data_IF_354252402403
#
_entry.id   IF_354252402403
#
_cell.length_a   1.000
_cell.length_b   1.000
_cell.length_c   1.000
_cell.angle_alpha   90.00
_cell.angle_beta   90.00
_cell.angle_gamma   90.00
#
_symmetry.space_group_name_H-M   'P 1'
#
loop_
_entity.id
_entity.type
_entity.pdbx_description
1 polymer ?
#
# COMPACT_ATOMS: atom_id res chain seq x y z
N UNK A 1 28.05 7.37 37.68
CA UNK A 1 26.40 7.09 37.52
C UNK A 1 25.53 7.90 36.42
N UNK A 2 25.64 9.24 36.38
CA UNK A 2 24.48 9.67 35.18
C UNK A 2 25.44 9.82 34.13
N UNK A 3 26.15 9.86 33.75
CA UNK A 3 26.51 9.55 32.18
C UNK A 3 26.54 8.34 31.81
N UNK A 4 26.38 6.92 32.73
CA UNK A 4 25.90 5.54 32.00
C UNK A 4 24.27 5.43 31.70
N UNK A 5 24.02 6.25 32.42
CA UNK A 5 22.33 6.16 32.61
C UNK A 5 21.94 7.01 31.02
N UNK A 6 23.02 7.97 30.74
CA UNK A 6 22.40 8.55 29.58
C UNK A 6 22.65 8.16 28.72
N UNK A 7 23.79 7.40 28.04
CA UNK A 7 24.36 6.82 27.27
C UNK A 7 24.12 5.50 26.87
N UNK A 8 23.08 4.75 27.97
CA UNK A 8 22.01 3.95 27.75
C UNK A 8 20.95 4.07 27.57
N UNK A 9 20.49 5.34 27.49
CA UNK A 9 18.50 6.05 26.90
C UNK A 9 19.21 6.44 25.94
N UNK A 10 20.60 7.36 25.31
CA UNK A 10 20.59 7.22 23.83
C UNK A 10 20.61 5.87 23.23
N UNK A 11 21.53 4.63 23.31
CA UNK A 11 21.56 3.47 23.03
C UNK A 11 20.13 3.17 22.49
N UNK A 12 18.82 3.06 23.70
CA UNK A 12 17.43 2.46 23.48
C UNK A 12 16.88 3.65 22.71
N UNK A 13 16.94 4.53 22.15
CA UNK A 13 16.32 5.85 21.84
C UNK A 13 16.81 5.55 20.07
N UNK A 14 18.25 5.10 19.98
CA UNK A 14 18.65 4.77 18.70
C UNK A 14 18.24 3.69 17.92
N UNK A 15 18.01 2.13 18.88
CA UNK A 15 17.33 1.27 18.60
C UNK A 15 15.80 1.88 18.44
N UNK A 16 15.17 2.53 18.99
CA UNK A 16 13.72 2.70 18.65
C UNK A 16 13.51 3.47 17.14
N UNK A 17 14.35 4.11 16.89
CA UNK A 17 14.43 4.64 15.08
C UNK A 17 14.76 3.69 14.09
N UNK A 18 15.58 2.80 14.78
CA UNK A 18 15.60 1.32 13.47
C UNK A 18 14.76 0.82 13.78
N UNK A 19 13.91 0.34 14.66
CA UNK A 19 12.91 -0.63 15.00
C UNK A 19 11.60 0.32 14.08
N UNK A 20 11.26 1.59 14.25
CA UNK A 20 10.12 2.44 13.85
C UNK A 20 10.62 2.46 12.11
N UNK A 21 11.86 2.88 11.76
CA UNK A 21 12.34 2.95 10.06
C UNK A 21 11.68 1.42 9.53
N UNK A 22 12.29 0.20 10.66
CA UNK A 22 12.02 -1.09 9.96
C UNK A 22 9.92 -1.27 10.05
N UNK A 23 9.43 -0.86 10.44
CA UNK A 23 8.12 -1.17 10.89
C UNK A 23 7.29 0.00 9.86
N UNK A 24 7.99 0.72 9.71
CA UNK A 24 7.50 1.96 8.40
C UNK A 24 8.24 1.14 7.32
N UNK A 25 8.91 0.99 6.67
CA UNK A 25 9.49 -0.02 5.68
C UNK A 25 8.34 -1.00 5.69
N UNK A 26 7.99 -1.48 6.22
CA UNK A 26 7.14 -3.21 6.35
C UNK A 26 5.75 -2.60 5.51
N UNK A 27 4.97 -1.30 6.27
CA UNK A 27 3.98 -0.80 6.23
C UNK A 27 4.25 0.19 4.92
N UNK A 28 5.22 0.52 4.29
CA UNK A 28 5.42 1.05 3.07
C UNK A 28 5.35 -0.05 1.57
N UNK A 29 5.96 -1.09 2.01
CA UNK A 29 5.64 -2.37 0.83
C UNK A 29 4.38 -2.47 0.78
N UNK A 30 3.27 -2.88 2.18
CA UNK A 30 2.46 -3.14 1.73
C UNK A 30 1.47 -2.06 1.26
N UNK A 31 1.47 -0.92 1.66
CA UNK A 31 1.11 -0.34 0.97
C UNK A 31 0.82 -0.01 -0.63
N UNK A 32 2.15 -0.51 -0.95
CA UNK A 32 2.67 -0.49 -2.34
C UNK A 32 1.74 -1.30 -3.13
N UNK A 33 1.91 -2.67 -2.49
CA UNK A 33 1.46 -4.16 -2.89
C UNK A 33 -0.19 -3.96 -3.02
N UNK A 34 -0.71 -3.14 -1.84
CA UNK A 34 -1.99 -2.91 -1.51
C UNK A 34 -2.73 -2.28 -3.08
N UNK A 35 -1.99 -0.51 -3.35
CA UNK A 35 -2.18 0.66 -4.11
C UNK A 35 -2.46 -0.66 -5.58
N UNK A 36 -1.13 -1.69 -5.85
CA UNK A 36 -0.66 -1.99 -7.07
C UNK A 36 -1.96 -2.92 -7.36
N UNK A 37 -2.86 -4.20 -6.35
CA UNK A 37 -4.15 -4.68 -6.45
C UNK A 37 -4.74 -3.98 -7.12
N UNK A 38 -5.24 -2.59 -6.60
CA UNK A 38 -6.01 -1.76 -6.55
C UNK A 38 -6.14 -1.53 -8.06
N UNK A 39 -4.96 -0.46 -8.32
CA UNK A 39 -5.13 0.17 -9.60
C UNK A 39 -5.04 -0.99 -10.79
N UNK A 40 -4.18 -2.27 -10.85
CA UNK A 40 -4.75 -3.22 -11.80
C UNK A 40 -5.82 -3.90 -11.51
N UNK A 41 -6.54 -3.96 -10.59
CA UNK A 41 -7.88 -4.75 -10.51
C UNK A 41 -9.16 -3.53 -11.53
N UNK A 42 -8.52 -2.41 -11.34
CA UNK A 42 -9.67 -1.12 -11.73
C UNK A 42 -8.81 -1.11 -12.90
N UNK A 43 -8.22 -0.49 -13.81
CA UNK A 43 -7.89 -0.65 -14.86
C UNK A 43 -7.67 -2.05 -15.84
N UNK A 44 -8.38 -3.33 -15.31
CA UNK A 44 -8.28 -4.95 -16.11
C UNK A 44 -9.95 -4.31 -16.56
N UNK A 45 -10.55 -3.89 -15.33
CA UNK A 45 -11.99 -3.95 -15.91
C UNK A 45 -12.49 -2.73 -16.69
N UNK A 46 -11.79 -1.68 -16.63
CA UNK A 46 -12.26 -0.11 -17.98
C UNK A 46 -11.39 -1.51 -19.12
N UNK A 47 -10.16 -1.92 -19.11
CA UNK A 47 -10.45 -2.34 -20.28
C UNK A 47 -10.80 -3.92 -21.04
N UNK A 48 -11.48 -4.86 -19.72
CA UNK A 48 -12.32 -5.63 -20.59
C UNK A 48 -13.70 -4.63 -20.88
N UNK A 49 -14.22 -3.32 -20.57
CA UNK A 49 -15.31 -2.83 -21.27
C UNK A 49 -14.74 -2.06 -22.68
N UNK A 50 -13.54 -1.38 -22.87
CA UNK A 50 -12.91 -1.14 -23.92
C UNK A 50 -12.82 -2.19 -24.84
N UNK A 51 -12.03 -2.97 -24.51
CA UNK A 51 -11.89 -4.41 -25.71
C UNK A 51 -13.06 -5.07 -25.76
N UNK A 52 -13.94 -5.18 -25.04
CA UNK A 52 -15.52 -5.61 -25.26
C UNK A 52 -16.02 -4.88 -26.47
N UNK A 53 -16.38 -3.05 -26.54
CA UNK A 53 -16.42 -2.46 -27.39
C UNK A 53 -15.63 -2.30 -28.63
N UNK A 54 -14.28 -2.64 -28.28
CA UNK A 54 -13.88 -2.73 -29.80
C UNK A 54 -13.97 -3.81 -30.77
N UNK A 55 -14.31 -4.98 -29.86
CA UNK A 55 -14.62 -6.52 -30.77
C UNK A 55 -15.88 -6.25 -31.40
N UNK A 56 -16.97 -5.39 -30.37
CA UNK A 56 -18.74 -5.04 -31.44
C UNK A 56 -18.52 -4.57 -32.69
N UNK A 57 -17.38 -3.09 -32.19
CA UNK A 57 -17.49 -2.05 -33.45
C UNK A 57 -16.93 -2.83 -34.44
N UNK A 58 -15.65 -3.83 -34.31
CA UNK A 58 -14.90 -4.34 -34.90
C UNK A 58 -13.50 -3.43 -35.34
N UNK A 59 -13.26 -2.65 -34.64
CA UNK A 59 -11.96 -2.00 -34.65
C UNK A 59 -11.19 -2.51 -34.37
N UNK A 60 -9.75 -2.55 -35.79
CA UNK A 60 -8.71 -3.12 -35.95
C UNK A 60 -7.49 -2.25 -35.54
N UNK A 61 -7.42 -1.48 -34.23
CA UNK A 61 -6.77 -0.96 -33.72
C UNK A 61 -6.47 -1.08 -32.77
N UNK A 62 -6.41 -2.18 -31.84
CA UNK A 62 -6.06 -2.62 -30.57
C UNK A 62 -5.10 -1.90 -29.59
N UNK A 63 -4.80 -1.66 -30.65
CA UNK A 63 -3.07 -1.20 -29.98
C UNK A 63 -3.42 -0.11 -29.03
N UNK A 64 -4.13 0.91 -29.38
CA UNK A 64 -4.87 1.89 -28.56
C UNK A 64 -4.88 1.82 -27.32
N UNK A 65 -5.88 1.02 -27.72
CA UNK A 65 -6.73 0.49 -25.87
C UNK A 65 -5.42 -0.02 -24.73
N UNK A 66 -4.40 -0.69 -24.96
CA UNK A 66 -3.39 -1.10 -24.71
C UNK A 66 -2.38 -0.06 -24.09
N UNK A 67 -2.16 1.40 -24.85
CA UNK A 67 -2.11 2.70 -24.30
C UNK A 67 -2.19 3.12 -23.50
N UNK A 68 -3.70 3.26 -23.47
CA UNK A 68 -4.80 4.03 -22.83
C UNK A 68 -4.35 3.60 -21.16
N UNK A 69 -4.53 2.27 -21.46
CA UNK A 69 -4.41 1.12 -20.31
C UNK A 69 -3.18 1.16 -19.69
N UNK A 70 -2.34 1.40 -20.14
CA UNK A 70 -1.04 1.59 -19.80
C UNK A 70 -0.68 3.01 -18.62
N UNK A 71 -1.26 3.99 -19.12
CA UNK A 71 -1.51 5.11 -18.57
C UNK A 71 -2.54 5.32 -17.70
N UNK A 72 -4.07 4.89 -17.84
CA UNK A 72 -4.26 4.82 -16.85
C UNK A 72 -4.29 3.93 -15.44
N UNK A 73 -3.36 2.92 -15.75
CA UNK A 73 -2.71 1.86 -14.65
C UNK A 73 -1.60 2.97 -13.60
N UNK A 74 -1.09 3.38 -14.35
CA UNK A 74 0.07 4.26 -14.04
C UNK A 74 -0.80 5.56 -12.97
N UNK A 75 -1.47 6.26 -13.93
CA UNK A 75 -2.45 7.13 -12.78
C UNK A 75 -2.94 6.56 -11.86
N UNK A 76 -3.81 5.44 -11.81
CA UNK A 76 -4.82 4.91 -10.90
C UNK A 76 -3.59 4.63 -9.75
N UNK A 77 -2.48 3.94 -9.34
CA UNK A 77 -1.50 3.43 -9.22
C UNK A 77 -1.20 4.48 -8.35
N UNK A 78 -0.52 5.93 -8.87
CA UNK A 78 -0.05 7.03 -8.29
C UNK A 78 -1.00 7.65 -7.31
N UNK A 79 -2.34 7.80 -7.85
CA UNK A 79 -3.50 7.71 -7.11
C UNK A 79 -3.79 7.39 -5.21
N UNK A 80 -4.09 6.05 -5.83
CA UNK A 80 -4.09 4.92 -4.43
C UNK A 80 -3.09 5.29 -4.18
N UNK A 81 -2.04 4.95 -3.93
CA UNK A 81 -0.44 5.12 -3.30
C UNK A 81 -0.25 6.40 -2.57
N UNK A 82 -0.55 7.46 -3.30
CA UNK A 82 -0.93 8.74 -2.25
C UNK A 82 -1.29 8.79 -1.28
N UNK A 83 -2.85 8.19 -1.38
CA UNK A 83 -4.15 8.07 -0.49
C UNK A 83 -3.25 7.29 0.53
N UNK A 84 -2.69 6.09 -0.03
CA UNK A 84 -2.18 4.70 1.43
C UNK A 84 -1.19 5.00 1.73
N UNK A 85 0.14 6.59 1.19
CA UNK A 85 1.56 6.24 1.79
C UNK A 85 1.58 6.65 3.25
N UNK A 86 1.96 5.85 3.59
CA UNK A 86 2.62 6.09 5.04
C UNK A 86 2.82 7.48 5.80
N UNK A 87 2.55 8.23 6.65
CA UNK A 87 3.36 9.22 7.42
C UNK A 87 3.24 8.45 8.45
N UNK A 88 4.47 9.30 9.27
CA UNK A 88 4.62 8.64 10.93
C UNK A 88 3.52 8.53 11.37
N UNK A 89 2.63 10.01 11.52
CA UNK A 89 1.30 9.81 11.98
C UNK A 89 0.20 9.07 12.02
N UNK A 90 0.78 8.44 10.62
CA UNK A 90 -0.80 7.19 10.48
C UNK A 90 -0.09 5.67 11.09
N UNK A 91 1.48 6.03 10.92
CA UNK A 91 1.93 4.34 11.77
C UNK A 91 1.79 4.47 12.97
N UNK A 92 1.93 5.71 13.96
CA UNK A 92 1.81 5.67 15.10
C UNK A 92 0.86 5.04 15.58
N UNK A 93 -0.62 6.04 14.61
CA UNK A 93 -1.80 5.39 15.09
C UNK A 93 -2.20 4.01 14.80
N UNK A 94 -1.50 3.25 14.14
CA UNK A 94 -1.68 2.20 13.91
C UNK A 94 -1.46 1.33 14.64
N UNK A 95 -0.01 1.54 15.13
CA UNK A 95 0.64 0.77 16.28
C UNK A 95 -0.16 1.25 17.75
N UNK A 96 -0.25 2.33 17.99
CA UNK A 96 -1.72 2.21 19.02
C UNK A 96 -2.87 1.60 18.67
N UNK A 97 -3.36 1.27 18.08
CA UNK A 97 -5.00 0.74 17.62
C UNK A 97 -4.24 -0.92 17.97
N UNK A 98 -3.11 -1.63 17.77
CA UNK A 98 -2.19 -2.85 18.16
C UNK A 98 -2.31 -3.03 19.35
N UNK A 99 -2.44 -1.75 20.68
CA UNK A 99 -2.33 -2.02 22.05
C UNK A 99 -2.04 -1.07 22.56
N UNK A 100 -0.91 -0.22 21.46
CA UNK A 100 -0.36 0.61 22.41
C UNK A 100 -0.53 1.64 23.27
N UNK A 101 -2.12 1.87 23.52
CA UNK A 101 -3.34 2.75 24.25
C UNK A 101 -2.33 4.18 24.11
N UNK A 102 -2.38 4.89 22.68
CA UNK A 102 -1.98 6.28 22.55
C UNK A 102 -0.89 6.54 22.59
N UNK A 103 0.19 5.69 23.30
CA UNK A 103 1.72 5.51 24.03
C UNK A 103 2.30 5.99 22.30
N UNK A 104 2.12 5.54 21.28
CA UNK A 104 2.83 6.36 20.56
C UNK A 104 3.38 7.50 19.82
N UNK A 105 1.86 7.82 19.86
CA UNK A 105 1.31 8.99 18.71
C UNK A 105 1.39 10.09 19.78
N UNK A 106 1.33 9.82 21.16
CA UNK A 106 2.21 11.10 22.53
C UNK A 106 3.37 11.13 22.27
N UNK A 107 4.21 9.88 21.78
CA UNK A 107 5.35 9.68 21.59
C UNK A 107 6.17 10.64 20.67
N UNK A 108 5.62 10.52 19.42
CA UNK A 108 5.65 11.30 18.40
C UNK A 108 5.40 12.82 18.62
N UNK A 109 3.97 12.98 19.15
CA UNK A 109 3.82 14.25 18.91
C UNK A 109 4.47 15.51 20.17
N UNK A 110 4.68 14.88 21.04
CA UNK A 110 6.32 15.56 22.01
C UNK A 110 7.40 15.06 21.76
N UNK A 111 7.74 14.77 20.42
CA UNK A 111 9.70 14.29 19.99
C UNK A 111 10.45 15.23 20.09
N UNK A 112 9.45 16.83 20.12
CA UNK A 112 10.92 17.73 20.17
C UNK A 112 10.88 18.31 21.87
N UNK A 113 10.07 18.30 22.24
CA UNK A 113 10.01 18.19 23.95
C UNK A 113 10.68 17.65 24.86
N UNK A 114 11.74 18.38 25.39
CA UNK A 114 12.64 17.85 26.83
C UNK A 114 12.34 18.15 27.77
N UNK A 115 11.16 18.58 27.87
CA UNK A 115 10.19 17.90 29.15
C UNK A 115 10.76 16.79 29.96
N UNK A 116 10.75 16.33 31.64
CA UNK A 116 10.82 15.51 32.55
C UNK A 116 9.98 13.86 31.41
N UNK A 117 8.75 14.74 31.57
CA UNK A 117 6.94 14.13 30.87
C UNK A 117 6.98 13.59 30.23
N UNK A 118 7.82 14.25 28.97
CA UNK A 118 8.13 13.34 27.33
C UNK A 118 9.04 12.69 27.59
N UNK A 119 10.10 13.16 28.45
CA UNK A 119 11.41 11.59 27.95
C UNK A 119 10.71 10.29 29.40
N UNK A 120 9.66 10.54 29.52
CA UNK A 120 9.37 9.42 30.60
C UNK A 120 7.95 8.26 29.89
N UNK A 121 7.36 9.16 28.93
CA UNK A 121 6.45 8.54 28.07
C UNK A 121 6.95 8.17 26.74
N UNK A 122 7.91 8.90 26.22
CA UNK A 122 9.11 8.33 25.03
C UNK A 122 9.79 6.55 25.56
N UNK A 123 10.26 7.13 27.32
CA UNK A 123 10.78 5.66 27.34
C UNK A 123 9.50 4.58 27.25
N UNK A 124 8.43 4.74 27.84
CA UNK A 124 7.25 4.26 28.68
C UNK A 124 6.76 3.36 26.66
N UNK A 125 6.70 4.19 25.59
CA UNK A 125 6.00 3.86 24.31
C UNK A 125 7.53 3.27 23.84
N UNK A 126 8.76 3.40 23.85
CA UNK A 126 10.01 2.14 23.17
C UNK A 126 9.89 0.87 23.89
N UNK A 127 9.46 1.00 25.27
CA UNK A 127 9.42 -0.56 26.02
C UNK A 127 8.36 -1.51 25.46
N UNK A 128 7.18 -0.61 25.18
CA UNK A 128 6.25 -1.66 24.44
C UNK A 128 6.21 -1.79 23.07
N UNK A 129 6.56 -0.95 22.14
CA UNK A 129 6.47 -0.91 20.45
C UNK A 129 7.52 -2.22 20.55
N UNK A 130 8.60 -2.59 21.16
CA UNK A 130 9.22 -3.74 21.19
C UNK A 130 8.58 -5.21 21.53
N UNK A 131 7.41 -4.89 22.23
CA UNK A 131 6.33 -6.06 22.08
C UNK A 131 5.54 -6.85 21.09
N UNK A 132 5.23 -5.56 19.98
CA UNK A 132 4.41 -5.27 19.00
C UNK A 132 5.38 -6.17 17.84
N UNK A 133 3.83 -7.50 17.46
CA UNK A 133 4.28 -8.67 16.51
C UNK A 133 4.30 -7.35 15.17
N UNK A 134 5.37 -7.26 14.57
CA UNK A 134 5.56 -6.75 13.24
C UNK A 134 4.83 -7.07 12.47
N UNK A 135 3.79 -8.52 12.38
CA UNK A 135 3.37 -8.82 11.11
C UNK A 135 1.89 -7.91 11.16
N UNK A 136 1.25 -7.28 12.58
CA UNK A 136 0.48 -7.11 12.65
C UNK A 136 0.16 -5.66 12.06
N UNK A 137 1.38 -5.08 11.79
CA UNK A 137 1.40 -3.77 11.26
C UNK A 137 0.92 -3.47 9.40
N UNK A 138 0.99 -4.41 9.04
CA UNK A 138 0.85 -4.58 7.35
C UNK A 138 -0.68 -4.44 7.40
N UNK A 139 -0.53 -3.84 6.21
CA UNK A 139 -2.28 -3.27 5.77
C UNK A 139 -3.07 -4.92 5.15
N UNK A 140 -3.42 -4.96 6.16
CA UNK A 140 -4.44 -6.76 5.34
C UNK A 140 -5.34 -6.24 4.07
N UNK A 141 -4.81 -6.82 3.14
CA UNK A 141 -6.20 -6.63 1.88
C UNK A 141 -7.04 -7.56 1.80
N UNK A 142 -8.43 -7.05 2.10
CA UNK A 142 -9.81 -8.14 2.11
C UNK A 142 -9.52 -9.01 1.09
N UNK A 143 -10.20 -9.94 1.59
CA UNK A 143 -10.15 -11.01 0.28
C UNK A 143 -10.96 -11.09 -1.11
N UNK A 144 -11.78 -9.80 -0.48
CA UNK A 144 -12.91 -9.93 -2.06
C UNK A 144 -11.87 -9.15 -2.99
N UNK A 145 -11.11 -8.52 -2.65
CA UNK A 145 -10.34 -7.76 -3.70
C UNK A 145 -9.29 -8.49 -4.08
N UNK A 146 -8.70 -9.49 -3.71
CA UNK A 146 -8.17 -10.16 -4.28
C UNK A 146 -8.73 -11.23 -4.97
N UNK A 147 -9.98 -11.62 -4.93
CA UNK A 147 -10.94 -12.49 -5.81
C UNK A 147 -11.50 -11.59 -7.27
N UNK A 148 -11.60 -10.59 -6.59
CA UNK A 148 -12.10 -9.27 -7.62
C UNK A 148 -10.96 -8.98 -8.52
N UNK A 149 -9.49 -9.27 -8.51
CA UNK A 149 -8.60 -8.93 -8.74
C UNK A 149 -8.06 -10.16 -9.79
N UNK A 150 -8.17 -11.50 -8.91
CA UNK A 150 -8.12 -12.15 -10.25
C UNK A 150 -9.29 -12.71 -10.95
N UNK A 151 -10.51 -12.49 -10.78
CA UNK A 151 -11.60 -12.31 -11.42
C UNK A 151 -11.00 -11.12 -12.83
N UNK A 152 -10.93 -9.88 -12.57
CA UNK A 152 -10.33 -8.58 -13.43
C UNK A 152 -9.43 -9.17 -14.49
N UNK A 153 -8.42 -9.70 -14.16
CA UNK A 153 -7.01 -10.60 -14.99
C UNK A 153 -7.46 -11.60 -16.36
N UNK A 154 -8.55 -12.38 -15.83
CA UNK A 154 -8.88 -13.14 -16.25
C UNK A 154 -9.97 -13.01 -17.39
N UNK A 155 -10.53 -11.79 -17.05
CA UNK A 155 -11.92 -11.40 -17.98
C UNK A 155 -10.86 -10.68 -18.55
N UNK A 156 -10.24 -9.45 -18.47
CA UNK A 156 -9.29 -9.09 -19.69
C UNK A 156 -8.89 -9.65 -20.34
N UNK A 157 -7.71 -10.83 -19.84
CA UNK A 157 -7.20 -11.72 -20.79
C UNK A 157 -7.84 -12.40 -21.96
N UNK A 158 -9.24 -12.63 -21.80
CA UNK A 158 -10.23 -13.51 -22.56
C UNK A 158 -10.38 -12.21 -23.45
N UNK A 159 -11.09 -11.25 -23.12
CA UNK A 159 -11.35 -9.61 -24.25
C UNK A 159 -10.51 -9.49 -24.85
N UNK A 160 -8.80 -9.67 -24.84
CA UNK A 160 -8.03 -9.22 -25.18
C UNK A 160 -7.62 -10.31 -26.21
N UNK A 161 -7.61 -11.08 -26.15
CA UNK A 161 -7.40 -12.71 -27.14
C UNK A 161 -8.07 -12.26 -27.93
N UNK A 162 -9.59 -12.60 -28.03
CA UNK A 162 -10.99 -12.44 -28.93
C UNK A 162 -10.62 -11.31 -29.47
N UNK A 163 -10.84 -10.08 -29.14
CA UNK A 163 -10.03 -8.64 -29.95
C UNK A 163 -9.14 -8.62 -31.18
N UNK A 164 -7.72 -9.47 -30.41
CA UNK A 164 -6.82 -9.48 -31.21
C UNK A 164 -7.23 -10.76 -32.18
N UNK A 165 -7.45 -11.66 -31.90
CA UNK A 165 -7.79 -12.46 -33.32
C UNK A 165 -8.93 -12.10 -34.12
N UNK A 166 -10.08 -11.14 -33.79
CA UNK A 166 -10.96 -10.63 -34.59
C UNK A 166 -10.54 -9.58 -35.65
N UNK A 167 -9.53 -8.66 -35.12
CA UNK A 167 -8.82 -8.08 -35.68
C UNK A 167 -7.75 -8.66 -37.06
N UNK A 168 -7.12 -9.65 -36.98
CA UNK A 168 -6.26 -10.45 -37.93
C UNK A 168 -7.64 -11.29 -38.49
N UNK A 169 -8.73 -11.44 -38.74
CA UNK A 169 -9.56 -11.98 -39.67
C UNK A 169 -9.38 -13.81 -39.63
N UNK A 170 -9.01 -14.26 -37.95
CA UNK A 170 -8.67 -14.95 -37.96
C UNK A 170 -10.59 -15.95 -37.16
N UNK A 171 -11.52 -15.13 -36.18
CA UNK A 171 -12.33 -14.92 -35.99
C UNK A 171 -13.74 -14.00 -36.43
N UNK A 172 -14.50 -14.07 -37.25
CA UNK A 172 -14.75 -12.60 -37.67
C UNK A 172 -16.23 -12.78 -36.89
N UNK A 173 -16.58 -11.98 -36.10
CA UNK A 173 -18.22 -11.38 -35.77
C UNK A 173 -18.69 -11.02 -36.84
N UNK A 174 -19.57 -12.38 -36.85
CA UNK A 174 -20.90 -12.33 -38.17
C UNK A 174 -21.89 -11.43 -37.65
#
# INVERSE_FOLDING_TARGET
RVELIEKRKEVKYMNFKKDFNALYKEYLKSAILKSLIFATSISCAVLFIVSFVFWMVDVKQFWIALIVFGILEIAIFLIVFHQLKPTDRKLSKKLDELGLQQRVITMYQYQNDNSLMAKIQRNNAIEHINKVNKKLVKLVTPVIVIVLFCVSILSSATTTILAALSSNDVIRSG
#
